data_IF_883861182696
#
_entry.id   IF_883861182696
#
_cell.length_a   1.000
_cell.length_b   1.000
_cell.length_c   1.000
_cell.angle_alpha   90.00
_cell.angle_beta   90.00
_cell.angle_gamma   90.00
#
_symmetry.space_group_name_H-M   'P 1'
#
loop_
_entity.id
_entity.type
_entity.pdbx_description
1 polymer ?
#
# COMPACT_ATOMS: atom_id res chain seq x y z
N UNK A 1 -75.28 12.74 6.03
CA UNK A 1 -74.21 11.92 6.36
C UNK A 1 -73.41 11.25 4.77
N UNK A 2 -74.08 11.48 3.87
CA UNK A 2 -73.11 11.16 2.38
C UNK A 2 -72.10 11.82 2.36
N UNK A 3 -72.22 13.39 2.32
CA UNK A 3 -71.09 14.14 2.54
C UNK A 3 -69.58 14.02 3.46
N UNK A 4 -70.45 13.79 4.61
CA UNK A 4 -68.97 13.83 5.56
C UNK A 4 -68.15 11.95 5.49
N UNK A 5 -68.78 10.81 4.46
CA UNK A 5 -68.51 9.97 4.16
C UNK A 5 -67.16 10.13 3.10
N UNK A 6 -68.30 10.96 2.10
CA UNK A 6 -67.02 10.97 0.87
C UNK A 6 -65.36 11.85 1.26
N UNK A 7 -66.13 12.70 2.43
CA UNK A 7 -64.61 13.78 2.92
C UNK A 7 -63.73 12.73 3.28
N UNK A 8 -64.25 12.19 4.54
CA UNK A 8 -63.48 10.56 4.97
C UNK A 8 -62.61 10.15 3.78
N UNK A 9 -63.54 9.59 2.98
CA UNK A 9 -62.94 9.05 1.99
C UNK A 9 -61.87 9.38 1.39
N UNK A 10 -62.12 10.97 1.23
CA UNK A 10 -61.20 11.43 -0.01
C UNK A 10 -59.89 11.73 0.98
N UNK A 11 -59.85 12.05 2.27
CA UNK A 11 -58.96 12.21 3.42
C UNK A 11 -57.95 10.89 3.31
N UNK A 12 -58.58 9.93 4.00
CA UNK A 12 -58.26 8.58 3.97
C UNK A 12 -57.24 8.38 2.42
N UNK A 13 -57.67 8.64 0.91
CA UNK A 13 -56.83 8.47 0.05
C UNK A 13 -55.72 10.00 -0.26
N UNK A 14 -56.04 10.74 0.36
CA UNK A 14 -55.06 11.61 0.74
C UNK A 14 -53.68 11.08 0.88
N UNK A 15 -54.06 10.69 2.28
CA UNK A 15 -53.05 10.59 3.11
C UNK A 15 -51.86 8.73 2.99
N UNK A 16 -53.04 8.24 2.13
CA UNK A 16 -52.41 6.81 1.39
C UNK A 16 -51.37 7.08 0.28
N UNK A 17 -52.06 7.98 -0.35
CA UNK A 17 -50.76 8.49 -1.50
C UNK A 17 -50.03 9.41 -0.92
N UNK A 18 -50.21 9.82 0.20
CA UNK A 18 -48.80 10.90 0.51
C UNK A 18 -48.38 10.27 1.04
N UNK A 19 -48.55 9.05 1.96
CA UNK A 19 -47.77 8.36 3.08
C UNK A 19 -46.72 7.26 1.71
N UNK A 20 -47.37 6.81 0.54
CA UNK A 20 -46.89 6.08 -0.53
C UNK A 20 -46.14 6.83 -1.01
N UNK A 21 -46.17 8.41 -1.55
CA UNK A 21 -45.04 9.00 -2.25
C UNK A 21 -43.88 8.85 -1.32
N UNK A 22 -44.68 9.23 0.26
CA UNK A 22 -43.04 9.73 0.87
C UNK A 22 -42.06 8.11 0.63
N UNK A 23 -42.83 6.94 1.29
CA UNK A 23 -42.18 5.91 1.11
C UNK A 23 -41.39 5.50 -0.25
N UNK A 24 -41.82 5.46 -1.55
CA UNK A 24 -41.22 5.37 -2.37
C UNK A 24 -40.12 6.71 -2.80
N UNK A 25 -40.56 7.80 -2.60
CA UNK A 25 -39.36 9.15 -2.76
C UNK A 25 -38.04 8.26 -1.40
N UNK A 26 -38.56 7.51 -0.32
CA UNK A 26 -36.94 7.14 1.03
C UNK A 26 -36.34 6.12 0.06
N UNK A 27 -37.28 5.44 -0.69
CA UNK A 27 -36.63 3.72 -1.11
C UNK A 27 -35.54 4.25 -2.62
N UNK A 28 -36.11 5.54 -3.30
CA UNK A 28 -35.71 6.10 -4.14
C UNK A 28 -34.55 6.25 -4.02
N UNK A 29 -34.46 7.10 -2.86
CA UNK A 29 -33.25 7.81 -2.28
C UNK A 29 -32.10 6.93 -1.51
N UNK A 30 -33.06 5.80 -1.31
CA UNK A 30 -31.55 4.98 -0.43
C UNK A 30 -31.37 4.35 -1.76
N UNK A 31 -31.78 3.63 -2.45
CA UNK A 31 -30.91 2.87 -4.08
C UNK A 31 -30.20 4.47 -4.77
N UNK A 32 -30.39 5.58 -4.82
CA UNK A 32 -29.38 6.05 -5.55
C UNK A 32 -27.98 6.61 -4.62
N UNK A 33 -28.48 6.57 -3.38
CA UNK A 33 -27.02 6.54 -2.52
C UNK A 33 -26.38 5.16 -2.43
N UNK A 34 -27.22 4.10 -2.90
CA UNK A 34 -26.32 2.70 -2.76
C UNK A 34 -25.41 2.80 -4.27
N UNK A 35 -26.36 3.13 -5.19
CA UNK A 35 -25.62 3.23 -6.60
C UNK A 35 -24.36 4.55 -6.33
N UNK A 36 -24.75 5.67 -5.93
CA UNK A 36 -23.84 6.68 -5.89
C UNK A 36 -22.05 6.05 -4.83
N UNK A 37 -22.35 5.15 -3.78
CA UNK A 37 -21.58 4.62 -2.84
C UNK A 37 -20.91 3.41 -3.98
N UNK A 38 -21.52 2.91 -4.69
CA UNK A 38 -21.15 1.49 -5.46
C UNK A 38 -19.91 2.18 -6.75
N UNK A 39 -20.51 3.16 -7.68
CA UNK A 39 -19.72 4.09 -7.99
C UNK A 39 -18.26 4.44 -7.62
N UNK A 40 -18.18 5.13 -6.55
CA UNK A 40 -17.33 5.71 -5.91
C UNK A 40 -16.73 5.09 -5.16
N UNK A 41 -17.05 3.10 -4.61
CA UNK A 41 -16.12 2.58 -4.21
C UNK A 41 -15.22 1.97 -5.49
N UNK A 42 -16.18 1.40 -6.57
CA UNK A 42 -15.53 1.42 -7.86
C UNK A 42 -14.67 1.45 -8.22
N UNK A 43 -14.24 3.04 -8.78
CA UNK A 43 -14.03 3.70 -8.92
C UNK A 43 -13.02 3.92 -8.07
N UNK A 44 -12.35 4.11 -7.03
CA UNK A 44 -11.18 4.00 -6.10
C UNK A 44 -10.60 2.95 -5.79
N UNK A 45 -11.10 1.78 -6.51
CA UNK A 45 -10.75 -0.14 -6.39
C UNK A 45 -9.75 0.15 -7.38
N UNK A 46 -10.66 0.68 -8.65
CA UNK A 46 -10.05 0.58 -10.16
C UNK A 46 -8.87 1.79 -10.11
N UNK A 47 -8.64 2.69 -9.64
CA UNK A 47 -7.88 3.52 -9.75
C UNK A 47 -6.69 2.93 -9.17
N UNK A 48 -6.53 2.29 -7.36
CA UNK A 48 -6.02 1.61 -6.39
C UNK A 48 -5.14 0.75 -7.66
N UNK A 49 -5.95 -0.02 -8.20
CA UNK A 49 -5.81 -1.80 -8.95
C UNK A 49 -4.70 -1.46 -9.97
N UNK A 50 -5.44 0.05 -10.71
CA UNK A 50 -4.03 0.49 -11.86
C UNK A 50 -2.50 1.07 -11.14
N UNK A 51 -2.98 2.18 -10.10
CA UNK A 51 -1.30 2.09 -9.38
C UNK A 51 -0.49 0.77 -9.56
N UNK A 52 -1.14 -0.51 -8.69
CA UNK A 52 -0.38 -1.57 -8.53
C UNK A 52 0.10 -2.36 -9.96
N UNK A 53 -1.01 -2.20 -10.70
CA UNK A 53 -0.66 -2.57 -12.01
C UNK A 53 0.42 -2.04 -12.53
N UNK A 54 0.70 -0.57 -12.52
CA UNK A 54 1.79 0.10 -13.19
C UNK A 54 2.75 -0.37 -12.57
N UNK A 55 3.14 -0.37 -11.14
CA UNK A 55 4.10 -0.52 -10.42
C UNK A 55 4.61 -2.38 -10.41
N UNK A 56 3.97 -2.89 -10.42
CA UNK A 56 4.21 -4.45 -10.74
C UNK A 56 5.07 -4.85 -12.30
N UNK A 57 3.74 -3.99 -13.43
CA UNK A 57 4.45 -4.25 -14.89
C UNK A 57 6.19 -3.09 -14.69
N UNK A 58 6.07 -2.34 -14.28
CA UNK A 58 7.77 -1.49 -13.78
C UNK A 58 8.42 -2.21 -12.91
N UNK A 59 7.89 -3.38 -12.33
CA UNK A 59 8.89 -4.28 -11.49
C UNK A 59 9.30 -5.30 -12.09
N UNK A 60 8.68 -5.82 -13.17
CA UNK A 60 9.14 -6.94 -14.02
C UNK A 60 9.73 -6.27 -14.99
N UNK A 61 10.16 -4.93 -15.86
CA UNK A 61 10.62 -4.93 -16.51
C UNK A 61 12.15 -4.51 -15.94
N UNK A 62 12.42 -4.44 -14.49
CA UNK A 62 13.93 -4.17 -14.42
C UNK A 62 14.19 -5.54 -13.87
N UNK A 63 13.47 -6.58 -14.10
CA UNK A 63 13.76 -7.95 -13.35
C UNK A 63 14.87 -8.87 -14.39
N UNK A 64 15.69 -9.73 -13.71
CA UNK A 64 16.31 -10.49 -15.30
C UNK A 64 16.19 -11.97 -14.86
N UNK A 65 15.84 -12.31 -13.77
CA UNK A 65 15.78 -13.79 -13.47
C UNK A 65 14.33 -14.21 -14.41
N UNK A 66 14.61 -15.47 -14.89
CA UNK A 66 13.76 -16.51 -15.87
C UNK A 66 12.78 -16.79 -14.33
N UNK A 67 13.17 -17.38 -13.31
CA UNK A 67 12.47 -17.82 -12.23
C UNK A 67 11.58 -16.72 -11.38
N UNK A 68 12.16 -15.77 -10.82
CA UNK A 68 11.19 -14.43 -10.76
C UNK A 68 10.04 -13.81 -11.93
N UNK A 69 10.14 -14.01 -13.09
CA UNK A 69 9.58 -12.82 -14.14
C UNK A 69 8.06 -14.10 -14.28
N UNK A 70 8.02 -15.51 -14.20
CA UNK A 70 6.56 -15.93 -14.59
C UNK A 70 5.91 -15.33 -13.07
N UNK A 71 6.03 -15.81 -12.07
CA UNK A 71 5.12 -15.64 -10.86
C UNK A 71 5.22 -13.60 -11.31
N UNK A 72 6.03 -12.82 -11.52
CA UNK A 72 5.91 -11.13 -11.63
C UNK A 72 4.47 -11.43 -12.46
N UNK A 73 4.90 -11.76 -13.93
CA UNK A 73 3.44 -11.85 -14.59
C UNK A 73 1.99 -12.73 -14.39
N UNK A 74 2.04 -13.70 -13.80
CA UNK A 74 1.16 -14.10 -13.43
C UNK A 74 0.42 -13.05 -12.05
N UNK A 75 1.47 -12.52 -11.31
CA UNK A 75 0.59 -11.23 -10.35
C UNK A 75 -0.02 -9.84 -11.40
N UNK A 76 0.91 -9.40 -12.65
CA UNK A 76 0.07 -8.77 -13.74
C UNK A 76 -0.76 -8.77 -13.94
N UNK A 77 -1.13 -10.39 -14.19
CA UNK A 77 -2.28 -11.02 -14.78
C UNK A 77 -3.33 -11.02 -14.30
N UNK A 78 -3.35 -11.45 -12.92
CA UNK A 78 -4.36 -11.35 -12.11
C UNK A 78 -4.61 -9.71 -11.50
N UNK A 79 -4.11 -8.61 -11.20
CA UNK A 79 -3.86 -7.14 -11.47
C UNK A 79 -4.86 -6.65 -12.47
N UNK A 80 -4.15 -7.24 -13.21
CA UNK A 80 -5.53 -7.11 -14.79
C UNK A 80 -6.67 -7.08 -14.60
N UNK A 81 -7.04 -8.54 -14.30
CA UNK A 81 -8.14 -8.94 -14.06
C UNK A 81 -9.25 -8.73 -13.19
N UNK A 82 -8.23 -8.40 -11.92
CA UNK A 82 -9.02 -7.45 -10.80
C UNK A 82 -9.50 -5.80 -11.46
N UNK A 83 -8.89 -5.37 -11.89
CA UNK A 83 -8.77 -4.09 -12.42
C UNK A 83 -10.05 -3.95 -13.76
N UNK A 84 -10.33 -5.41 -14.48
CA UNK A 84 -11.18 -5.19 -15.76
C UNK A 84 -12.62 -5.49 -14.81
N UNK A 85 -12.54 -6.56 -13.62
CA UNK A 85 -13.96 -7.25 -13.26
C UNK A 85 -14.28 -5.42 -12.74
N UNK A 86 -13.48 -5.04 -11.90
CA UNK A 86 -14.22 -3.21 -10.84
C UNK A 86 -13.98 -2.59 -12.48
N UNK A 87 -13.63 -2.41 -13.51
CA UNK A 87 -13.99 -1.04 -14.38
C UNK A 87 -15.56 -1.63 -14.92
N UNK A 88 -16.30 -2.79 -15.04
CA UNK A 88 -17.64 -3.48 -15.39
C UNK A 88 -18.48 -3.40 -14.37
N UNK A 89 -18.11 -2.46 -12.99
CA UNK A 89 -18.88 -1.97 -11.74
C UNK A 89 -19.06 -0.55 -12.02
N UNK A 90 -18.39 0.30 -13.53
CA UNK A 90 -18.83 1.69 -13.51
C UNK A 90 -19.99 1.84 -14.14
N UNK A 91 -20.91 2.94 -14.47
CA UNK A 91 -22.03 2.84 -15.10
C UNK A 91 -21.27 2.96 -16.81
N UNK A 92 -21.26 1.87 -17.05
CA UNK A 92 -20.82 1.17 -18.39
C UNK A 92 -22.00 1.79 -19.75
N UNK A 93 -22.92 2.09 -18.99
CA UNK A 93 -23.65 1.95 -20.56
C UNK A 93 -23.49 3.41 -21.15
N UNK A 94 -23.06 4.52 -19.90
CA UNK A 94 -22.81 5.75 -20.60
C UNK A 94 -21.86 6.64 -20.37
N UNK A 95 -20.77 5.95 -20.09
CA UNK A 95 -19.21 6.47 -20.44
C UNK A 95 -18.79 5.38 -21.18
N UNK A 96 -17.69 6.07 -21.69
CA UNK A 96 -16.79 5.23 -22.90
C UNK A 96 -15.63 4.59 -21.94
N UNK A 97 -15.66 3.15 -21.67
CA UNK A 97 -14.94 2.49 -20.80
C UNK A 97 -13.85 1.54 -21.40
N UNK A 98 -14.81 1.15 -22.65
CA UNK A 98 -14.40 -0.25 -23.52
C UNK A 98 -12.65 0.06 -23.65
N UNK A 99 -12.11 1.30 -24.02
CA UNK A 99 -10.69 0.96 -24.17
C UNK A 99 -9.81 0.56 -22.68
N UNK A 100 -10.23 1.43 -21.86
CA UNK A 100 -9.45 0.79 -20.12
C UNK A 100 -10.03 -0.79 -20.32
N UNK A 101 -10.83 -1.26 -20.20
CA UNK A 101 -11.39 -2.58 -20.76
C UNK A 101 -10.11 -3.60 -21.74
N UNK A 102 -9.92 -2.83 -22.39
CA UNK A 102 -9.51 -3.67 -24.02
C UNK A 102 -7.73 -3.68 -23.34
N UNK A 103 -7.74 -2.36 -22.89
CA UNK A 103 -5.82 -2.67 -22.00
C UNK A 103 -6.08 -3.54 -21.28
N UNK A 104 -6.71 -3.13 -20.33
CA UNK A 104 -6.73 -4.66 -18.97
C UNK A 104 -6.84 -5.90 -19.49
N UNK A 105 -7.15 -6.38 -20.63
CA UNK A 105 -7.39 -7.36 -21.25
C UNK A 105 -6.53 -8.05 -21.87
N UNK A 106 -5.74 -6.97 -22.56
CA UNK A 106 -4.45 -6.78 -23.51
C UNK A 106 -3.20 -7.09 -22.35
N UNK A 107 -2.87 -6.53 -20.96
CA UNK A 107 -2.21 -6.94 -20.21
C UNK A 107 -2.51 -8.40 -19.81
N UNK A 108 -3.74 -8.01 -19.51
CA UNK A 108 -4.01 -9.51 -18.93
C UNK A 108 -3.34 -10.72 -19.59
N UNK A 109 -3.73 -10.71 -20.91
CA UNK A 109 -3.31 -11.73 -22.11
C UNK A 109 -1.98 -12.23 -22.49
N UNK A 110 -1.49 -10.75 -22.81
CA UNK A 110 0.04 -10.69 -22.86
C UNK A 110 1.23 -11.52 -21.31
N UNK A 111 0.39 -11.08 -20.71
CA UNK A 111 1.11 -11.25 -18.78
C UNK A 111 0.96 -12.91 -18.95
N UNK A 112 -0.40 -13.60 -18.93
CA UNK A 112 -0.66 -14.53 -18.82
C UNK A 112 0.30 -15.51 -19.95
N UNK A 113 0.09 -15.52 -21.26
CA UNK A 113 0.81 -16.26 -22.05
C UNK A 113 2.31 -16.15 -21.87
N UNK A 114 2.86 -15.31 -21.42
CA UNK A 114 4.16 -15.44 -21.38
C UNK A 114 4.80 -15.86 -19.76
N UNK A 115 4.07 -15.54 -18.96
CA UNK A 115 3.53 -16.38 -17.29
C UNK A 115 3.56 -18.26 -17.19
N UNK A 116 2.80 -18.68 -18.72
CA UNK A 116 2.54 -20.05 -18.34
C UNK A 116 4.05 -20.89 -19.29
N UNK A 117 4.51 -20.41 -19.58
CA UNK A 117 5.49 -20.56 -20.74
C UNK A 117 7.01 -20.99 -19.92
N UNK A 118 7.63 -22.05 -20.36
CA UNK A 118 9.08 -22.33 -19.95
C UNK A 118 9.97 -21.11 -20.13
N UNK A 119 10.07 -20.12 -19.34
CA UNK A 119 11.03 -19.09 -19.58
C UNK A 119 12.67 -19.28 -19.27
N UNK A 120 12.91 -20.22 -18.84
CA UNK A 120 14.25 -20.85 -18.79
C UNK A 120 14.69 -21.41 -20.03
N UNK A 121 13.74 -21.79 -21.10
CA UNK A 121 13.84 -22.08 -22.24
C UNK A 121 13.44 -21.11 -22.98
N UNK A 122 12.82 -20.26 -22.71
CA UNK A 122 12.00 -19.24 -24.29
C UNK A 122 12.18 -18.04 -23.11
N UNK A 123 12.70 -17.31 -23.26
CA UNK A 123 13.16 -16.15 -22.53
C UNK A 123 12.13 -15.19 -23.13
N UNK A 124 11.54 -13.99 -22.56
CA UNK A 124 11.15 -12.19 -23.14
C UNK A 124 11.97 -12.26 -24.05
N UNK A 125 11.08 -12.07 -25.46
CA UNK A 125 12.48 -11.85 -26.63
C UNK A 125 12.09 -10.11 -26.43
N UNK A 126 12.96 -9.55 -27.55
CA UNK A 126 13.01 -8.06 -27.77
C UNK A 126 11.79 -7.32 -28.12
N UNK A 127 10.38 -8.29 -28.84
CA UNK A 127 10.19 -7.47 -28.98
C UNK A 127 8.87 -7.92 -27.97
N UNK A 128 8.40 -9.04 -27.29
CA UNK A 128 7.73 -8.96 -25.80
C UNK A 128 8.27 -7.84 -25.02
N UNK A 129 9.15 -7.64 -25.02
CA UNK A 129 10.19 -6.60 -23.63
C UNK A 129 9.68 -5.11 -24.03
N UNK A 130 10.02 -4.61 -25.38
CA UNK A 130 9.68 -3.41 -26.02
C UNK A 130 7.72 -3.35 -25.73
N UNK A 131 7.19 -4.68 -25.56
CA UNK A 131 5.30 -4.54 -25.75
C UNK A 131 5.32 -4.52 -24.15
N UNK A 132 6.10 -4.47 -23.32
CA UNK A 132 6.36 -4.60 -21.66
C UNK A 132 6.67 -2.99 -21.82
N UNK A 133 7.17 -2.37 -22.15
CA UNK A 133 7.87 -1.07 -21.98
C UNK A 133 6.56 -0.07 -22.50
N UNK A 134 6.03 -0.22 -23.41
CA UNK A 134 4.72 0.10 -23.99
C UNK A 134 3.42 -0.03 -23.21
N UNK A 135 3.40 -1.12 -22.37
CA UNK A 135 2.22 -1.37 -21.66
C UNK A 135 2.35 -0.67 -20.04
N UNK A 136 3.58 -0.51 -19.71
CA UNK A 136 3.87 0.76 -18.52
C UNK A 136 4.24 1.53 -19.08
N UNK A 137 4.21 2.58 -20.27
CA UNK A 137 3.99 3.93 -20.25
C UNK A 137 2.65 3.99 -20.47
N UNK A 138 1.68 3.07 -21.01
CA UNK A 138 0.33 3.56 -21.12
C UNK A 138 -0.48 3.57 -20.02
N UNK A 139 -0.07 2.45 -19.03
CA UNK A 139 -0.33 2.29 -18.12
C UNK A 139 -0.37 3.55 -16.12
N UNK A 140 1.03 4.51 -17.02
CA UNK A 140 1.09 5.99 -16.48
C UNK A 140 0.22 6.68 -16.84
N UNK A 141 -0.34 6.85 -18.31
CA UNK A 141 -0.97 7.91 -19.01
C UNK A 141 -2.74 7.25 -18.40
N UNK A 142 -2.87 6.23 -17.87
CA UNK A 142 -4.40 5.80 -17.24
C UNK A 142 -4.01 6.30 -15.98
N UNK A 143 -3.04 5.60 -15.02
CA UNK A 143 -3.10 6.26 -14.13
C UNK A 143 -2.93 7.67 -13.98
N UNK A 144 -2.29 8.65 -14.27
CA UNK A 144 -2.10 9.76 -14.06
C UNK A 144 -3.90 10.60 -15.07
N UNK A 145 -4.33 10.17 -15.43
CA UNK A 145 -5.99 10.67 -15.92
C UNK A 145 -7.08 9.80 -14.92
N UNK A 146 -6.58 8.75 -14.18
CA UNK A 146 -7.73 8.37 -13.34
C UNK A 146 -7.41 9.27 -12.18
N UNK A 147 -6.21 9.81 -11.82
CA UNK A 147 -5.88 10.58 -10.79
C UNK A 147 -6.65 12.09 -10.72
N UNK A 148 -6.77 12.86 -12.20
CA UNK A 148 -6.84 13.48 -12.80
C UNK A 148 -8.32 13.84 -12.27
N UNK A 149 -9.06 12.35 -12.88
CA UNK A 149 -10.66 12.88 -12.44
C UNK A 149 -11.29 12.20 -10.85
N UNK A 150 -10.27 12.05 -10.13
CA UNK A 150 -10.55 11.50 -8.72
C UNK A 150 -10.28 13.13 -7.74
N UNK A 151 -9.17 13.92 -8.48
CA UNK A 151 -8.96 15.05 -8.00
C UNK A 151 -10.36 16.26 -8.23
N UNK A 152 -10.80 15.89 -9.78
CA UNK A 152 -11.88 16.90 -10.20
C UNK A 152 -13.31 16.44 -9.24
N UNK A 153 -13.55 14.81 -8.60
CA UNK A 153 -14.25 14.86 -8.01
C UNK A 153 -14.43 15.07 -6.93
N UNK A 154 -13.40 14.78 -6.28
CA UNK A 154 -13.03 15.65 -4.78
C UNK A 154 -13.12 16.97 -4.47
N UNK A 155 -12.77 17.71 -5.58
CA UNK A 155 -12.69 19.32 -5.77
C UNK A 155 -14.02 19.73 -5.68
N UNK A 156 -14.79 18.68 -6.70
CA UNK A 156 -16.21 19.72 -7.11
C UNK A 156 -17.40 18.82 -6.55
N UNK A 157 -16.99 17.97 -5.34
CA UNK A 157 -18.04 17.52 -4.86
C UNK A 157 -18.65 16.36 -5.89
N UNK A 158 -18.37 16.05 -6.85
CA UNK A 158 -19.26 15.74 -8.10
C UNK A 158 -19.86 14.29 -7.84
N UNK A 159 -20.98 14.51 -8.25
CA UNK A 159 -22.07 12.69 -8.41
C UNK A 159 -21.62 12.12 -8.83
N UNK A 160 -21.30 10.37 -9.59
CA UNK A 160 -21.32 9.85 -10.29
C UNK A 160 -23.07 9.73 -11.01
N UNK A 161 -23.93 9.49 -10.05
CA UNK A 161 -25.12 9.71 -10.16
C UNK A 161 -25.66 10.59 -11.14
N UNK A 162 -25.25 11.94 -11.15
CA UNK A 162 -25.66 12.92 -12.02
C UNK A 162 -25.45 13.05 -13.21
N UNK A 163 -24.07 12.82 -13.38
CA UNK A 163 -23.58 12.10 -14.23
C UNK A 163 -24.50 10.80 -15.65
N UNK A 164 -24.84 10.04 -15.05
CA UNK A 164 -25.35 8.58 -15.40
C UNK A 164 -27.09 9.65 -15.94
N UNK A 165 -27.01 10.23 -14.76
CA UNK A 165 -28.63 11.00 -14.92
C UNK A 165 -28.22 11.86 -16.73
N UNK A 166 -27.35 12.59 -16.18
CA UNK A 166 -27.06 13.55 -17.79
C UNK A 166 -27.17 12.85 -18.91
N UNK A 167 -26.29 12.11 -18.95
CA UNK A 167 -25.79 10.63 -20.13
C UNK A 167 -27.47 10.14 -20.50
N UNK A 168 -28.33 9.65 -19.64
CA UNK A 168 -29.54 8.93 -19.79
C UNK A 168 -30.45 10.18 -20.64
N UNK A 169 -30.64 11.31 -20.14
CA UNK A 169 -31.24 12.35 -20.43
C UNK A 169 -30.84 13.46 -21.68
N UNK A 170 -29.80 12.94 -22.38
CA UNK A 170 -29.15 13.69 -23.38
C UNK A 170 -29.28 15.23 -23.23
N UNK A 171 -29.21 15.87 -22.01
CA UNK A 171 -29.03 17.14 -21.76
C UNK A 171 -27.60 16.73 -21.03
N UNK A 172 -26.53 17.19 -22.51
CA UNK A 172 -25.29 17.97 -21.89
C UNK A 172 -25.29 18.90 -21.43
N UNK A 173 -25.41 19.56 -20.01
CA UNK A 173 -24.71 20.92 -19.53
C UNK A 173 -23.29 20.84 -20.27
N UNK A 174 -22.60 22.24 -20.60
CA UNK A 174 -21.29 22.23 -21.14
C UNK A 174 -20.50 22.19 -20.83
N UNK A 175 -20.35 21.57 -19.26
CA UNK A 175 -19.36 21.54 -18.56
C UNK A 175 -19.40 20.50 -17.80
N UNK A 176 -18.74 18.78 -17.77
CA UNK A 176 -19.14 17.98 -17.53
C UNK A 176 -17.65 17.10 -17.22
N UNK A 177 -17.06 17.89 -16.66
CA UNK A 177 -15.22 17.44 -16.47
C UNK A 177 -15.25 15.96 -15.80
N UNK A 178 -15.61 14.89 -15.06
CA UNK A 178 -15.97 13.68 -14.94
C UNK A 178 -15.77 13.10 -16.70
N UNK A 179 -16.98 13.55 -17.52
CA UNK A 179 -16.79 12.97 -18.79
C UNK A 179 -15.39 13.17 -19.43
N UNK A 180 -15.32 14.29 -19.04
CA UNK A 180 -13.98 14.89 -20.39
C UNK A 180 -12.94 14.24 -19.95
N UNK A 181 -12.78 14.17 -18.36
CA UNK A 181 -11.41 13.20 -18.09
C UNK A 181 -11.50 11.61 -18.46
N UNK A 182 -13.25 10.97 -18.50
CA UNK A 182 -12.85 9.55 -18.71
C UNK A 182 -12.44 9.76 -20.33
N UNK A 183 -13.16 10.37 -21.56
CA UNK A 183 -12.51 10.47 -22.81
C UNK A 183 -11.08 10.87 -23.18
N UNK A 184 -10.40 11.53 -22.26
CA UNK A 184 -9.07 12.10 -21.97
C UNK A 184 -8.29 10.31 -21.74
N UNK A 185 -8.78 9.47 -21.00
CA UNK A 185 -8.28 8.31 -20.32
C UNK A 185 -8.75 7.07 -21.95
N UNK A 186 -9.70 7.04 -22.53
CA UNK A 186 -10.16 6.80 -23.74
C UNK A 186 -9.41 7.00 -24.60
N UNK A 187 -8.89 8.67 -24.78
CA UNK A 187 -8.03 8.60 -26.33
C UNK A 187 -6.98 8.02 -26.37
N UNK A 188 -6.33 7.82 -25.22
CA UNK A 188 -5.12 7.30 -25.33
C UNK A 188 -4.45 5.63 -25.57
N UNK A 189 -5.63 4.88 -25.56
CA UNK A 189 -5.57 3.45 -26.07
C UNK A 189 -5.82 3.18 -27.21
N UNK A 190 -4.94 2.50 -27.91
CA UNK A 190 -5.27 1.61 -28.90
C UNK A 190 -4.33 0.62 -29.43
N UNK A 191 -4.65 -0.75 -29.99
CA UNK A 191 -5.63 -1.45 -30.46
C UNK A 191 -5.39 -3.00 -30.42
N UNK A 192 -6.37 -3.59 -30.86
CA UNK A 192 -6.49 -5.11 -30.33
C UNK A 192 -6.78 -6.28 -29.97
N UNK A 193 -7.52 -7.15 -30.76
CA UNK A 193 -8.58 -8.46 -29.76
C UNK A 193 -7.99 -9.55 -29.25
N UNK A 194 -9.55 -9.45 -28.09
CA UNK A 194 -9.65 -10.64 -27.28
C UNK A 194 -9.28 -12.13 -27.10
N UNK A 195 -9.10 -12.32 -25.50
CA UNK A 195 -9.85 -14.28 -25.55
C UNK A 195 -9.87 -13.99 -23.69
N UNK A 196 -10.83 -15.37 -23.49
CA UNK A 196 -11.41 -15.44 -22.21
C UNK A 196 -10.60 -16.44 -20.98
N UNK A 197 -10.60 -16.02 -19.88
CA UNK A 197 -10.22 -16.31 -18.34
C UNK A 197 -10.46 -17.74 -17.91
N UNK A 198 -9.66 -18.10 -16.82
CA UNK A 198 -9.60 -19.46 -15.87
C UNK A 198 -9.12 -18.79 -14.95
N UNK A 199 -9.48 -19.54 -13.85
CA UNK A 199 -9.00 -18.95 -12.40
C UNK A 199 -7.64 -19.37 -11.60
N UNK A 200 -7.22 -19.15 -10.82
CA UNK A 200 -5.46 -18.94 -9.49
C UNK A 200 -5.84 -18.31 -8.97
N UNK A 201 -5.15 -19.21 -7.62
CA UNK A 201 -5.08 -18.96 -6.54
C UNK A 201 -4.05 -18.02 -5.64
N UNK A 202 -4.74 -16.89 -4.78
CA UNK A 202 -3.95 -16.46 -3.25
C UNK A 202 -3.51 -17.62 -2.69
N UNK A 203 -1.54 -17.22 -2.55
CA UNK A 203 -1.20 -17.59 -1.69
C UNK A 203 -0.93 -17.08 -0.53
N UNK A 204 -1.62 -17.29 0.83
CA UNK A 204 -1.41 -16.05 2.00
C UNK A 204 -0.02 -16.31 2.49
N UNK A 205 0.92 -15.59 2.93
CA UNK A 205 1.91 -15.40 3.71
C UNK A 205 1.79 -15.85 5.09
N UNK A 206 2.57 -16.75 5.46
CA UNK A 206 2.49 -17.27 6.70
C UNK A 206 3.45 -16.32 7.24
N UNK A 207 3.22 -15.28 8.03
CA UNK A 207 4.16 -14.48 8.84
C UNK A 207 4.53 -15.46 10.09
N UNK A 208 5.82 -15.20 10.08
CA UNK A 208 6.31 -16.19 11.27
C UNK A 208 5.77 -15.87 12.51
N UNK A 209 4.87 -16.63 13.56
CA UNK A 209 3.71 -16.26 14.65
C UNK A 209 4.94 -16.13 15.83
N UNK A 210 4.76 -14.92 16.88
CA UNK A 210 5.68 -15.15 18.57
C UNK A 210 6.70 -14.25 18.31
N UNK A 211 7.02 -13.90 19.63
CA UNK A 211 8.28 -13.42 19.74
C UNK A 211 9.32 -14.59 20.48
N UNK A 212 9.00 -15.65 19.69
CA UNK A 212 9.44 -17.08 20.74
C UNK A 212 10.61 -16.98 21.28
N UNK A 213 11.90 -15.84 20.48
CA UNK A 213 13.33 -15.77 20.50
C UNK A 213 13.85 -14.32 21.89
N UNK A 214 13.08 -13.74 22.23
CA UNK A 214 13.03 -13.01 23.09
C UNK A 214 13.41 -13.60 24.56
N UNK A 215 14.45 -13.11 25.14
CA UNK A 215 14.51 -13.22 26.05
C UNK A 215 14.71 -12.18 27.46
N UNK A 216 14.82 -12.49 28.58
CA UNK A 216 14.99 -12.13 29.64
C UNK A 216 13.34 -12.54 30.35
N UNK A 217 13.27 -11.96 31.80
CA UNK A 217 12.33 -12.36 33.31
C UNK A 217 11.13 -11.63 32.51
N UNK A 218 9.99 -11.99 33.03
CA UNK A 218 8.68 -11.86 33.30
C UNK A 218 8.73 -10.86 34.25
N UNK A 219 8.01 -9.25 33.24
CA UNK A 219 7.81 -8.43 34.10
C UNK A 219 6.31 -8.29 34.75
N UNK A 220 6.45 -7.53 35.36
CA UNK A 220 4.89 -6.75 36.00
C UNK A 220 3.94 -6.03 35.55
N UNK A 221 3.25 -5.82 35.79
CA UNK A 221 2.36 -4.65 35.37
C UNK A 221 2.77 -2.84 35.77
N UNK A 222 3.48 -3.05 37.11
CA UNK A 222 4.08 -2.13 37.53
C UNK A 222 5.61 -1.53 36.79
N UNK A 223 6.10 -3.04 36.55
CA UNK A 223 7.34 -2.58 35.64
C UNK A 223 7.19 -1.96 34.09
N UNK A 224 6.12 -2.89 33.60
CA UNK A 224 5.22 -2.42 31.97
C UNK A 224 5.34 -0.80 32.14
N UNK A 225 4.57 -0.55 33.60
CA UNK A 225 4.18 1.10 33.54
C UNK A 225 5.76 2.03 33.53
N UNK A 226 6.72 1.61 34.25
CA UNK A 226 8.09 2.31 34.01
C UNK A 226 8.56 2.05 32.92
N UNK A 227 8.65 1.24 32.17
CA UNK A 227 8.96 1.03 30.82
C UNK A 227 8.71 2.20 30.56
N UNK A 228 6.96 2.13 29.88
CA UNK A 228 6.20 3.52 29.20
C UNK A 228 6.65 4.57 29.38
N UNK A 229 7.01 4.72 30.96
CA UNK A 229 7.76 6.14 31.21
C UNK A 229 8.74 6.39 31.17
N UNK A 230 9.39 5.63 31.00
CA UNK A 230 10.74 5.76 30.29
C UNK A 230 11.11 5.75 29.22
N UNK A 231 10.41 5.50 28.28
CA UNK A 231 10.89 4.87 26.51
C UNK A 231 10.15 6.54 26.34
N UNK A 232 8.72 6.59 26.71
CA UNK A 232 8.25 7.93 26.24
C UNK A 232 8.34 9.23 26.86
N UNK A 233 9.28 9.37 28.30
CA UNK A 233 10.06 10.26 28.81
C UNK A 233 8.70 11.03 29.54
N UNK A 234 7.76 10.30 29.78
CA UNK A 234 6.62 10.99 30.53
C UNK A 234 6.88 11.59 31.80
N UNK A 235 6.01 13.15 32.09
CA UNK A 235 6.58 14.20 32.81
C UNK A 235 5.79 13.89 34.44
N UNK A 236 5.05 12.51 34.68
CA UNK A 236 4.39 12.18 35.52
C UNK A 236 3.10 12.86 35.49
N UNK A 237 2.45 13.54 35.11
CA UNK A 237 1.11 13.95 35.22
C UNK A 237 0.02 13.29 34.01
N UNK A 238 0.50 12.45 33.33
CA UNK A 238 -0.29 11.46 32.65
C UNK A 238 -0.89 10.61 33.63
N UNK A 239 -2.30 10.01 33.24
CA UNK A 239 -2.61 9.29 33.57
C UNK A 239 -2.27 7.91 32.91
N UNK A 240 -2.24 6.54 33.40
CA UNK A 240 -1.89 5.24 32.91
C UNK A 240 -2.31 4.04 33.31
N UNK A 241 -2.92 3.84 32.30
CA UNK A 241 -3.87 2.46 32.51
C UNK A 241 -2.81 1.17 31.57
N UNK A 242 -2.60 -0.01 32.59
CA UNK A 242 -1.90 -1.13 32.04
C UNK A 242 -3.22 -2.17 32.34
N UNK A 243 -3.00 -3.22 30.72
CA UNK A 243 -3.92 -4.44 30.64
C UNK A 243 -2.86 -5.53 30.48
N UNK A 244 -3.33 -6.44 30.94
CA UNK A 244 -2.43 -8.00 30.31
C UNK A 244 -3.15 -8.29 29.70
N UNK A 245 -2.61 -8.87 28.44
CA UNK A 245 -3.02 -9.63 27.05
C UNK A 245 -4.00 -10.72 28.01
N UNK A 246 -5.29 -10.74 27.48
CA UNK A 246 -6.74 -11.95 27.79
C UNK A 246 -6.07 -13.87 26.68
N UNK A 247 -6.78 -14.58 27.39
CA UNK A 247 -6.38 -16.13 26.84
C UNK A 247 -7.12 -15.77 25.76
N UNK A 248 -5.75 -16.33 25.15
CA UNK A 248 -5.96 -16.44 23.21
C UNK A 248 -4.79 -15.49 22.41
N UNK A 249 -4.08 -14.58 22.99
CA UNK A 249 -2.74 -14.02 22.74
C UNK A 249 -2.19 -14.91 22.14
N UNK A 250 -1.25 -14.79 21.15
CA UNK A 250 -0.53 -15.48 20.79
C UNK A 250 1.10 -15.39 21.46
N UNK A 251 1.15 -14.29 21.82
CA UNK A 251 2.24 -13.98 22.81
C UNK A 251 1.13 -12.92 24.17
N UNK A 252 2.54 -13.11 24.76
CA UNK A 252 2.11 -12.42 26.50
C UNK A 252 2.30 -11.08 26.33
N UNK A 253 1.96 -9.94 26.64
CA UNK A 253 2.00 -8.31 26.31
C UNK A 253 1.21 -8.04 27.67
N UNK A 254 1.69 -6.86 28.12
CA UNK A 254 0.50 -5.53 28.78
C UNK A 254 0.33 -4.25 27.80
N UNK A 255 -0.61 -4.48 27.49
CA UNK A 255 -1.37 -3.00 27.07
C UNK A 255 -0.81 -2.08 27.56
N UNK A 256 -0.58 -0.48 27.36
CA UNK A 256 -0.35 0.63 28.01
C UNK A 256 -1.30 1.68 27.27
N UNK A 257 -2.15 2.26 28.06
CA UNK A 257 -3.03 3.99 27.63
C UNK A 257 -2.44 4.87 28.68
N UNK A 258 -2.17 5.78 27.71
CA UNK A 258 -1.45 6.79 28.50
C UNK A 258 -2.31 8.22 28.10
N UNK A 259 -3.06 8.69 28.99
CA UNK A 259 -3.66 9.92 28.65
C UNK A 259 -3.02 11.11 29.28
N UNK A 260 -2.92 12.57 28.33
CA UNK A 260 -1.84 13.54 28.79
C UNK A 260 -2.92 14.62 28.82
N UNK A 261 -3.53 14.75 30.39
CA UNK A 261 -4.39 16.03 30.59
C UNK A 261 -4.11 17.24 29.77
N UNK A 262 -2.73 17.98 29.51
CA UNK A 262 -2.44 19.27 28.74
C UNK A 262 -2.78 19.34 27.43
N UNK A 263 -2.25 18.14 26.61
CA UNK A 263 -2.34 17.88 25.10
C UNK A 263 -3.59 17.13 24.93
N UNK A 264 -4.79 16.91 25.25
CA UNK A 264 -5.21 15.71 25.17
C UNK A 264 -5.58 14.68 24.31
N UNK A 265 -4.21 14.22 24.01
CA UNK A 265 -3.54 13.44 23.26
C UNK A 265 -3.81 12.18 24.36
N UNK A 266 -4.11 10.98 23.21
CA UNK A 266 -4.14 9.63 23.60
C UNK A 266 -2.39 8.92 23.41
N UNK A 267 -1.56 7.85 23.90
CA UNK A 267 -0.59 7.10 23.64
C UNK A 267 -1.19 5.85 23.85
N UNK A 268 -1.02 4.78 22.81
CA UNK A 268 -1.37 3.53 23.18
C UNK A 268 -0.10 2.93 22.84
N UNK A 269 0.93 1.78 23.70
CA UNK A 269 1.64 1.15 23.79
C UNK A 269 1.44 -0.42 23.91
N UNK A 270 2.22 -1.64 23.63
CA UNK A 270 2.21 -2.23 24.20
C UNK A 270 3.70 -2.97 24.25
N UNK A 271 3.93 -3.63 25.34
CA UNK A 271 5.22 -4.16 26.10
C UNK A 271 5.44 -5.75 26.00
N UNK A 272 6.15 -6.79 25.90
CA UNK A 272 6.13 -7.41 26.05
C UNK A 272 6.48 -8.15 27.46
N UNK A 273 5.57 -9.25 27.89
CA UNK A 273 5.33 -9.90 29.50
C UNK A 273 6.84 -10.27 29.65
N UNK A 274 7.71 -10.92 28.67
CA UNK A 274 9.07 -11.59 28.75
C UNK A 274 10.26 -10.20 28.03
N UNK A 275 10.90 -10.36 28.98
CA UNK A 275 11.89 -9.12 28.81
C UNK A 275 11.77 -7.50 29.00
N UNK A 276 10.21 -7.20 28.81
CA UNK A 276 9.80 -5.79 28.90
C UNK A 276 10.07 -4.88 27.66
N UNK A 277 10.40 -5.32 26.80
CA UNK A 277 10.79 -4.94 25.28
C UNK A 277 9.06 -3.97 24.84
N UNK A 278 9.14 -2.69 24.18
CA UNK A 278 8.63 -2.09 23.33
C UNK A 278 8.40 -2.83 22.26
N UNK A 279 7.02 -3.08 22.22
CA UNK A 279 6.47 -3.75 20.79
C UNK A 279 5.98 -2.52 19.41
N UNK A 280 5.01 -2.05 20.15
CA UNK A 280 4.72 -0.92 18.98
C UNK A 280 4.34 0.10 20.12
N UNK A 281 3.83 1.54 19.62
CA UNK A 281 3.80 3.09 20.04
C UNK A 281 2.56 3.76 18.89
N UNK A 282 1.79 4.25 19.17
CA UNK A 282 1.48 5.40 18.89
C UNK A 282 0.32 6.55 19.70
N UNK A 283 1.48 7.47 19.30
CA UNK A 283 0.68 8.88 20.03
C UNK A 283 -0.04 9.22 18.79
N UNK A 284 -1.63 9.31 19.16
CA UNK A 284 -2.66 10.32 18.51
C UNK A 284 -2.83 11.49 18.70
N UNK A 285 -2.27 12.19 18.23
CA UNK A 285 -2.85 13.78 17.66
C UNK A 285 -2.11 14.09 16.35
N UNK A 286 -2.72 15.62 16.01
CA UNK A 286 -2.60 15.93 14.81
C UNK A 286 -1.10 16.71 15.15
N UNK A 287 -0.27 16.90 13.73
CA UNK A 287 0.42 17.48 13.04
C UNK A 287 0.37 19.15 12.18
N UNK A 288 0.65 19.77 12.74
CA UNK A 288 -0.08 20.84 11.54
C UNK A 288 0.80 21.65 11.30
N UNK A 289 2.46 21.79 11.35
CA UNK A 289 3.13 22.37 10.64
C UNK A 289 4.22 21.44 10.67
N UNK A 290 5.38 21.93 9.66
CA UNK A 290 6.56 21.33 9.76
C UNK A 290 7.23 22.42 10.32
N UNK A 291 8.23 22.25 11.07
CA UNK A 291 9.99 22.79 11.54
C UNK A 291 10.58 22.00 11.36
N UNK A 292 10.91 20.90 11.24
CA UNK A 292 12.10 20.16 10.88
C UNK A 292 12.04 19.52 9.58
N UNK A 293 13.04 19.26 9.31
CA UNK A 293 13.43 18.52 7.85
C UNK A 293 13.36 16.82 7.83
N UNK A 294 12.77 16.18 6.87
CA UNK A 294 13.01 14.62 7.26
C UNK A 294 14.40 14.00 7.62
N UNK A 295 15.58 14.43 6.87
CA UNK A 295 16.83 14.65 7.59
C UNK A 295 17.17 14.56 9.02
N UNK A 296 16.42 15.70 9.31
CA UNK A 296 16.27 16.20 11.21
C UNK A 296 15.66 14.94 12.01
N UNK A 297 14.60 14.47 11.21
CA UNK A 297 13.65 13.18 11.69
C UNK A 297 14.72 12.00 11.82
N UNK A 298 15.12 11.88 10.62
CA UNK A 298 16.13 10.66 10.32
C UNK A 298 17.19 10.08 11.33
N UNK A 299 17.73 11.35 11.82
CA UNK A 299 19.21 11.82 13.22
C UNK A 299 18.21 11.65 14.32
N UNK A 300 17.31 12.08 14.71
CA UNK A 300 16.52 12.04 15.72
C UNK A 300 15.98 10.62 15.98
N UNK A 301 15.75 9.39 14.88
CA UNK A 301 14.96 8.53 14.95
C UNK A 301 16.50 7.40 15.05
N UNK A 302 17.96 7.87 14.93
CA UNK A 302 18.94 6.87 15.44
C UNK A 302 19.27 7.41 16.45
N UNK A 303 19.50 8.32 16.90
CA UNK A 303 19.02 8.80 18.46
C UNK A 303 18.39 7.92 19.70
N UNK A 304 17.23 8.18 19.25
CA UNK A 304 16.35 7.55 19.94
C UNK A 304 16.50 5.87 20.05
N UNK A 305 16.70 5.40 18.62
CA UNK A 305 17.17 3.84 19.39
C UNK A 305 18.14 3.73 19.93
N UNK A 306 19.65 4.43 19.75
CA UNK A 306 20.43 4.23 20.63
C UNK A 306 20.17 4.62 22.03
N UNK A 307 19.37 5.49 22.30
CA UNK A 307 19.29 5.74 23.68
C UNK A 307 18.66 4.88 23.92
N UNK A 308 17.59 4.06 23.32
CA UNK A 308 16.72 3.12 24.20
C UNK A 308 17.32 1.54 23.91
N UNK A 309 18.49 1.40 23.48
CA UNK A 309 19.70 0.13 23.38
C UNK A 309 19.12 -0.78 22.10
N UNK A 310 18.94 -0.09 21.18
CA UNK A 310 18.46 -0.34 19.68
C UNK A 310 19.93 0.23 18.86
N UNK A 311 20.98 -0.70 19.27
CA UNK A 311 22.43 -0.47 18.38
C UNK A 311 22.08 -1.37 16.95
N UNK A 312 23.36 -0.64 16.21
CA UNK A 312 23.25 -0.66 14.88
C UNK A 312 22.29 -0.75 13.83
N UNK A 313 21.67 0.53 13.56
CA UNK A 313 20.59 0.15 13.20
C UNK A 313 20.86 1.60 11.55
N UNK A 314 20.90 1.28 10.56
CA UNK A 314 20.56 1.91 9.30
C UNK A 314 19.37 2.14 9.01
N UNK A 315 19.31 3.71 8.45
CA UNK A 315 18.11 4.23 7.32
C UNK A 315 17.89 3.14 6.21
N UNK A 316 16.88 2.46 5.98
CA UNK A 316 16.40 1.82 5.29
C UNK A 316 15.92 2.53 4.34
N UNK A 317 14.62 2.83 4.88
CA UNK A 317 13.53 4.22 3.95
C UNK A 317 12.91 5.17 5.04
N UNK A 318 12.76 6.43 4.21
CA UNK A 318 12.21 7.25 4.66
C UNK A 318 11.02 8.16 3.50
N UNK A 319 10.20 7.98 4.33
CA UNK A 319 9.04 8.88 3.14
C UNK A 319 8.00 10.17 3.98
N UNK A 320 7.94 10.80 3.60
CA UNK A 320 7.33 12.22 4.28
C UNK A 320 5.84 11.89 4.06
N UNK A 321 4.54 11.90 4.96
CA UNK A 321 3.30 12.45 4.72
C UNK A 321 2.86 13.00 5.42
N UNK A 322 2.26 14.19 4.87
CA UNK A 322 1.86 15.84 5.33
C UNK A 322 3.20 16.03 6.23
N UNK A 323 2.70 16.38 7.76
CA UNK A 323 3.65 16.89 8.54
C UNK A 323 4.75 15.77 9.56
N UNK A 324 4.56 14.85 8.89
CA UNK A 324 4.97 13.09 9.54
C UNK A 324 5.92 12.51 8.83
N UNK A 325 7.18 12.22 8.91
CA UNK A 325 8.44 11.39 9.15
C UNK A 325 7.43 9.93 9.34
N UNK A 326 7.93 9.31 8.23
CA UNK A 326 7.41 7.79 8.18
C UNK A 326 9.00 7.33 7.87
N UNK A 327 9.85 6.29 8.78
CA UNK A 327 11.17 5.99 8.92
C UNK A 327 10.93 4.13 9.43
N UNK A 328 11.87 3.69 8.45
CA UNK A 328 12.07 2.11 8.39
C UNK A 328 13.43 2.34 8.79
N UNK A 329 14.13 1.53 9.94
CA UNK A 329 15.46 1.20 10.03
C UNK A 329 15.20 -0.46 10.00
N UNK A 330 16.92 -0.80 9.49
CA UNK A 330 16.97 -2.09 9.69
C UNK A 330 18.87 -2.27 10.55
N UNK A 331 18.65 -3.00 11.01
CA UNK A 331 19.68 -3.99 11.32
C UNK A 331 21.24 -3.93 10.62
N UNK A 332 22.30 -3.52 10.90
CA UNK A 332 23.84 -3.62 10.23
C UNK A 332 24.45 -4.18 11.13
N UNK A 333 24.97 -5.49 10.79
CA UNK A 333 26.05 -6.34 11.05
C UNK A 333 27.00 -6.63 10.66
N UNK A 334 28.07 -5.88 10.35
CA UNK A 334 29.45 -6.27 9.82
C UNK A 334 29.57 -5.86 8.01
N UNK A 335 28.31 -4.94 7.91
CA UNK A 335 28.34 -4.33 6.76
C UNK A 335 27.45 -4.59 6.00
N UNK A 336 26.47 -5.75 6.56
CA UNK A 336 25.65 -6.54 6.06
C UNK A 336 24.23 -6.16 6.59
N UNK A 337 23.27 -5.05 5.90
CA UNK A 337 21.67 -5.19 6.28
C UNK A 337 21.21 -6.15 6.90
N UNK A 338 20.10 -5.80 7.73
CA UNK A 338 19.34 -7.38 7.92
C UNK A 338 18.16 -6.79 7.46
N UNK A 339 17.04 -6.98 6.76
CA UNK A 339 15.95 -6.81 6.25
C UNK A 339 14.92 -7.21 7.57
N UNK A 340 15.14 -8.50 7.93
CA UNK A 340 13.93 -9.02 8.77
C UNK A 340 13.89 -8.70 10.23
N UNK A 341 14.93 -7.55 10.36
CA UNK A 341 15.10 -7.00 11.52
C UNK A 341 15.10 -5.52 11.75
N UNK A 342 13.67 -5.33 11.19
CA UNK A 342 13.65 -3.58 10.76
C UNK A 342 12.58 -3.51 12.24
N UNK A 343 12.78 -2.06 12.26
CA UNK A 343 12.08 -0.92 13.42
C UNK A 343 11.34 0.20 12.52
N UNK A 344 10.19 0.21 12.47
CA UNK A 344 9.24 1.57 11.57
C UNK A 344 9.06 2.63 13.23
N UNK A 345 9.59 4.09 12.88
CA UNK A 345 8.90 4.54 13.44
C UNK A 345 8.23 5.70 12.97
N UNK A 346 7.55 6.59 13.78
CA UNK A 346 6.61 8.00 12.83
C UNK A 346 7.02 8.98 14.37
N UNK A 347 7.68 10.26 12.60
CA UNK A 347 8.00 11.29 13.62
C UNK A 347 7.28 12.35 13.52
N UNK A 348 6.85 13.72 14.23
CA UNK A 348 6.05 14.42 14.17
C UNK A 348 7.34 15.35 13.50
N UNK A 349 6.92 16.40 12.49
CA UNK A 349 7.80 17.45 11.87
C UNK A 349 7.75 18.69 12.49
N UNK A 350 6.64 18.77 13.40
CA UNK A 350 6.38 20.13 13.96
C UNK A 350 7.72 20.50 15.65
N UNK A 351 8.13 19.51 16.24
CA UNK A 351 8.63 19.67 17.33
C UNK A 351 9.78 18.31 17.08
N UNK A 352 9.52 16.92 16.46
CA UNK A 352 10.52 15.87 16.67
C UNK A 352 10.33 14.93 17.36
N UNK A 353 9.13 14.76 17.62
CA UNK A 353 8.94 13.60 18.92
C UNK A 353 8.27 12.54 17.71
N UNK A 354 8.64 11.60 18.57
CA UNK A 354 8.01 9.93 18.25
C UNK A 354 6.87 9.99 18.20
N UNK A 355 5.88 10.12 17.39
CA UNK A 355 4.61 9.77 17.39
C UNK A 355 3.87 8.30 16.99
N UNK A 356 4.87 7.36 16.60
CA UNK A 356 4.82 6.00 16.21
C UNK A 356 6.18 5.24 16.43
N UNK A 357 5.99 3.91 16.86
CA UNK A 357 7.33 3.17 17.11
C UNK A 357 6.55 1.73 16.80
N UNK A 358 6.97 1.32 15.84
CA UNK A 358 6.81 -0.36 15.68
C UNK A 358 8.52 -1.30 15.50
N UNK A 359 8.81 -2.12 16.79
CA UNK A 359 9.58 -2.87 16.89
C UNK A 359 9.21 -4.50 16.41
N UNK A 360 8.08 -4.84 16.63
CA UNK A 360 7.24 -6.13 15.90
C UNK A 360 8.79 -7.08 15.00
N UNK A 361 8.68 -6.43 13.86
CA UNK A 361 9.28 -7.02 12.89
C UNK A 361 10.94 -7.93 13.75
N UNK A 362 11.58 -6.69 13.88
CA UNK A 362 12.94 -6.53 15.17
C UNK A 362 12.87 -7.99 16.22
N UNK A 363 11.82 -7.86 17.00
CA UNK A 363 11.55 -8.64 18.25
C UNK A 363 11.01 -9.83 17.62
N UNK A 364 10.62 -10.40 16.28
CA UNK A 364 10.27 -11.46 16.28
C UNK A 364 11.43 -12.43 15.63
N UNK A 365 12.24 -11.74 14.91
CA UNK A 365 13.43 -11.88 13.68
C UNK A 365 14.85 -11.91 14.32
N UNK A 366 14.86 -11.27 15.54
CA UNK A 366 16.29 -10.72 16.18
C UNK A 366 16.63 -12.66 16.75
N UNK A 367 17.95 -12.70 16.59
CA UNK A 367 18.71 -14.05 16.90
C UNK A 367 20.00 -13.41 16.52
N UNK A 368 20.81 -14.59 17.54
CA UNK A 368 22.02 -14.89 17.13
C UNK A 368 22.56 -15.13 16.01
N UNK A 369 23.04 -14.53 14.74
CA UNK A 369 23.15 -15.15 13.17
C UNK A 369 24.75 -15.40 12.93
N UNK A 370 25.09 -15.98 11.95
CA UNK A 370 26.56 -16.08 11.46
C UNK A 370 26.10 -16.16 10.20
N UNK A 371 26.61 -15.00 9.77
CA UNK A 371 26.21 -14.57 7.76
C UNK A 371 27.46 -15.84 6.94
N UNK A 372 26.86 -16.03 6.22
CA UNK A 372 27.88 -17.01 5.25
C UNK A 372 28.64 -15.95 4.76
N UNK A 373 29.64 -17.23 4.29
CA UNK A 373 30.52 -16.09 3.23
C UNK A 373 29.83 -15.98 1.64
N UNK A 374 29.69 -14.73 0.75
CA UNK A 374 29.18 -15.64 -0.36
C UNK A 374 30.09 -16.49 -1.18
N UNK A 375 29.21 -16.96 -1.99
CA UNK A 375 30.02 -17.72 -2.72
C UNK A 375 30.36 -17.15 -4.41
N UNK A 376 29.36 -16.28 -4.95
CA UNK A 376 30.08 -16.05 -5.97
C UNK A 376 30.39 -14.45 -5.81
N UNK A 377 31.56 -13.69 -6.02
CA UNK A 377 31.54 -12.20 -6.22
C UNK A 377 30.65 -11.62 -6.77
N UNK A 378 30.72 -10.04 -6.22
CA UNK A 378 29.57 -9.19 -6.60
C UNK A 378 29.70 -8.87 -8.03
N UNK A 379 30.51 -8.83 -8.53
CA UNK A 379 30.77 -9.00 -10.17
C UNK A 379 30.22 -10.04 -10.81
N UNK A 380 30.26 -11.21 -10.20
CA UNK A 380 29.51 -12.09 -10.61
C UNK A 380 27.74 -11.96 -10.70
N UNK A 381 27.62 -11.52 -9.72
CA UNK A 381 25.84 -11.12 -9.29
C UNK A 381 25.91 -9.69 -10.29
N UNK A 382 26.21 -9.09 -10.14
CA UNK A 382 26.23 -7.86 -11.43
C UNK A 382 25.99 -8.43 -12.83
N UNK A 383 26.70 -9.22 -13.07
CA UNK A 383 26.39 -10.01 -14.66
C UNK A 383 24.88 -10.68 -14.71
N UNK A 384 24.50 -11.29 -13.51
CA UNK A 384 23.46 -11.79 -13.20
C UNK A 384 21.85 -10.94 -13.43
N UNK A 385 22.30 -9.16 -13.34
CA UNK A 385 21.31 -8.22 -13.33
C UNK A 385 20.37 -7.67 -14.74
N UNK A 386 19.57 -7.08 -15.03
CA UNK A 386 19.28 -6.81 -15.93
C UNK A 386 19.98 -5.62 -16.40
N UNK A 387 20.42 -5.83 -17.89
CA UNK A 387 21.53 -4.86 -18.22
C UNK A 387 20.95 -3.62 -18.83
N UNK A 388 19.74 -3.17 -18.20
CA UNK A 388 19.06 -2.12 -19.07
C UNK A 388 19.46 -1.00 -17.58
N UNK A 389 19.46 -1.42 -16.54
CA UNK A 389 19.60 -1.23 -15.34
C UNK A 389 20.68 -0.39 -14.74
N UNK A 390 21.03 1.03 -14.80
CA UNK A 390 22.14 1.46 -14.23
C UNK A 390 21.95 1.01 -12.81
N UNK A 391 23.35 0.77 -12.61
CA UNK A 391 24.03 0.56 -11.25
C UNK A 391 24.12 1.84 -10.38
N UNK A 392 23.88 1.97 -9.37
CA UNK A 392 23.98 3.49 -8.61
C UNK A 392 24.33 3.12 -6.71
N UNK A 393 24.16 1.87 -6.29
CA UNK A 393 25.46 1.62 -5.43
C UNK A 393 24.77 0.19 -4.78
N UNK A 394 25.92 -0.41 -3.98
CA UNK A 394 26.14 -1.91 -4.01
C UNK A 394 26.06 -1.92 -2.63
N UNK A 395 25.54 -3.09 -2.10
CA UNK A 395 25.47 -3.87 -0.44
C UNK A 395 25.35 -5.38 -0.17
N UNK A 396 25.34 -5.37 1.07
CA UNK A 396 25.06 -7.08 1.36
C UNK A 396 23.70 -6.45 2.31
N UNK A 397 23.05 -7.61 1.72
CA UNK A 397 21.52 -7.48 2.64
C UNK A 397 21.62 -8.69 3.03
N UNK A 398 20.34 -9.07 4.12
CA UNK A 398 19.88 -10.46 4.04
C UNK A 398 18.38 -9.86 4.16
N UNK A 399 17.88 -11.10 3.14
CA UNK A 399 16.23 -10.47 3.32
C UNK A 399 15.42 -11.93 3.51
N UNK A 400 14.37 -12.10 3.57
CA UNK A 400 13.07 -13.50 3.54
C UNK A 400 13.01 -13.64 2.29
N UNK A 401 13.30 -14.85 1.38
CA UNK A 401 12.84 -14.88 0.18
C UNK A 401 10.68 -15.55 0.47
N UNK A 402 10.62 -16.12 -1.04
CA UNK A 402 9.21 -15.92 -1.32
C UNK A 402 8.33 -17.21 -0.56
N UNK A 403 9.82 -18.72 0.23
CA UNK A 403 9.63 -19.54 0.86
C UNK A 403 9.27 -18.84 2.53
N UNK A 404 9.84 -17.81 2.65
CA UNK A 404 10.46 -17.46 3.93
C UNK A 404 11.47 -17.92 4.69
N UNK A 405 12.75 -18.32 3.99
CA UNK A 405 14.07 -18.63 4.59
C UNK A 405 14.94 -17.36 4.35
N UNK A 406 15.88 -16.88 5.31
CA UNK A 406 16.84 -16.20 4.94
C UNK A 406 17.86 -16.67 4.34
N UNK A 407 17.95 -15.67 2.82
CA UNK A 407 19.20 -15.25 1.67
C UNK A 407 20.29 -14.24 2.46
N UNK A 408 21.67 -14.47 2.08
CA UNK A 408 22.18 -13.59 2.05
C UNK A 408 22.37 -13.22 0.50
N UNK A 409 22.61 -11.97 0.33
CA UNK A 409 22.01 -11.48 -1.41
C UNK A 409 22.90 -10.22 -1.34
N UNK A 410 23.32 -9.71 -2.53
CA UNK A 410 23.84 -8.44 -2.94
C UNK A 410 22.64 -7.39 -3.19
N UNK A 411 22.64 -6.72 -2.89
CA UNK A 411 21.48 -5.27 -2.89
C UNK A 411 21.93 -4.79 -3.76
N UNK A 412 21.27 -3.99 -4.72
CA UNK A 412 21.46 -3.23 -6.06
C UNK A 412 20.88 -2.33 -6.47
N UNK A 413 20.98 -1.00 -5.92
CA UNK A 413 20.14 0.17 -5.92
C UNK A 413 20.61 0.74 -7.42
N UNK A 414 19.49 1.44 -8.41
CA UNK A 414 19.83 1.46 -9.74
C UNK A 414 18.45 2.19 -10.15
N UNK A 415 18.57 2.72 -11.48
CA UNK A 415 17.57 2.89 -12.31
C UNK A 415 17.42 2.44 -13.79
N UNK A 416 16.09 2.24 -13.99
CA UNK A 416 15.72 1.91 -15.20
C UNK A 416 14.31 3.34 -15.90
N UNK A 417 14.99 4.03 -16.94
CA UNK A 417 14.60 4.95 -17.24
C UNK A 417 14.47 6.37 -16.00
N UNK A 418 13.19 6.81 -15.03
CA UNK A 418 12.57 7.69 -14.37
C UNK A 418 12.53 7.21 -13.21
N UNK A 419 13.03 5.46 -12.90
CA UNK A 419 12.13 4.70 -11.81
C UNK A 419 13.38 4.23 -11.36
N UNK A 420 13.34 4.52 -9.72
CA UNK A 420 14.60 3.51 -9.11
C UNK A 420 14.20 2.10 -8.52
N UNK A 421 14.79 1.37 -8.74
CA UNK A 421 14.99 -0.21 -8.29
C UNK A 421 15.75 -0.46 -7.31
N UNK A 422 15.17 -1.16 -6.18
CA UNK A 422 15.93 -2.25 -5.57
C UNK A 422 15.75 -4.04 -5.87
N UNK A 423 17.02 -4.43 -6.11
CA UNK A 423 17.52 -5.42 -6.66
C UNK A 423 18.33 -6.33 -5.60
N UNK A 424 17.68 -7.63 -5.15
CA UNK A 424 18.47 -8.33 -4.14
C UNK A 424 18.63 -10.04 -5.42
N UNK A 425 20.05 -9.90 -5.31
CA UNK A 425 20.62 -11.18 -6.24
C UNK A 425 21.56 -12.33 -5.16
N UNK A 426 21.16 -13.38 -4.77
CA UNK A 426 21.52 -14.04 -3.92
C UNK A 426 23.15 -14.26 -3.80
N UNK A 427 23.73 -14.48 -2.73
CA UNK A 427 25.12 -14.28 -2.93
C UNK A 427 25.53 -15.84 -2.95
N UNK A 428 24.89 -16.40 -3.31
CA UNK A 428 25.24 -17.95 -3.22
C UNK A 428 25.28 -18.55 -4.14
N UNK A 429 24.33 -18.43 -4.67
CA UNK A 429 24.11 -19.04 -6.40
C UNK A 429 23.45 -18.21 -7.13
N UNK A 430 23.32 -16.81 -7.25
CA UNK A 430 23.39 -15.86 -8.20
C UNK A 430 21.79 -15.53 -8.87
N UNK A 431 20.80 -16.13 -8.30
CA UNK A 431 19.41 -16.16 -8.29
C UNK A 431 18.73 -14.65 -7.83
N UNK A 432 17.80 -13.90 -8.45
CA UNK A 432 17.45 -12.88 -7.95
C UNK A 432 16.48 -13.26 -7.30
N UNK A 433 16.03 -12.54 -6.17
CA UNK A 433 15.31 -13.30 -5.00
C UNK A 433 14.42 -11.85 -4.88
N UNK A 434 14.71 -10.88 -5.24
CA UNK A 434 13.53 -10.30 -4.95
C UNK A 434 13.64 -8.64 -5.68
N UNK A 435 12.78 -8.30 -6.44
CA UNK A 435 12.83 -6.81 -6.84
C UNK A 435 11.80 -6.13 -6.75
N UNK A 436 12.37 -4.65 -5.94
CA UNK A 436 11.10 -3.60 -5.57
C UNK A 436 11.27 -2.08 -6.23
N UNK A 437 10.46 -1.59 -6.66
CA UNK A 437 10.46 -0.29 -7.64
C UNK A 437 10.04 0.45 -6.23
N UNK A 438 11.09 1.46 -6.32
CA UNK A 438 10.64 2.66 -5.14
C UNK A 438 10.15 3.56 -5.47
N UNK A 439 9.40 3.88 -4.77
CA UNK A 439 8.29 4.89 -4.67
C UNK A 439 8.76 6.19 -5.53
N UNK A 440 8.36 7.07 -6.27
CA UNK A 440 9.34 8.44 -6.82
C UNK A 440 7.64 9.47 -5.78
N UNK A 441 8.20 10.99 -5.99
CA UNK A 441 7.38 11.63 -5.24
C UNK A 441 5.88 11.72 -5.72
N UNK A 442 4.67 11.81 -5.61
CA UNK A 442 3.57 11.91 -5.94
C UNK A 442 3.49 13.23 -6.58
N UNK A 443 2.98 13.57 -8.56
CA UNK A 443 2.89 14.69 -8.69
C UNK A 443 1.62 15.62 -7.94
N UNK A 444 1.99 16.83 -8.14
CA UNK A 444 0.96 18.29 -7.48
C UNK A 444 -0.24 17.85 -8.66
N UNK A 445 -1.29 17.32 -8.46
CA UNK A 445 -2.43 17.58 -9.44
C UNK A 445 -3.02 18.87 -9.30
N UNK A 446 -3.82 19.78 -9.72
CA UNK A 446 -3.99 20.96 -9.62
C UNK A 446 -3.32 22.35 -10.70
N UNK A 447 -2.08 21.97 -11.08
CA UNK A 447 -1.27 22.94 -11.84
C UNK A 447 -0.91 22.63 -13.21
N UNK A 448 -2.20 22.65 -13.71
CA UNK A 448 -2.32 23.03 -15.18
C UNK A 448 -2.88 24.52 -15.69
#
# INVERSE_FOLDING_TARGET
>A
MLRILLIAALSIGIAGTAYWGYREHQQKNAILIHAENNYQRAFHDLTYQIDLLHDQIGTTLAMNSRQSLSPALAEVWRLASEAHATVGQLPLSLLPFNKTEEFLSNIGSFSYRAAIRDLDKQPLNNEEYKTLQQLYKKSADIQQELRNVQHLVLENNLRWMDVELALATNNRPNDNTIIDGFKTVEKNVQSYNETDFGPSFTNVEKRTKGFEHISGKKITKEEAKQIAKTFLRLKGNEEIQVVHSGEGASDAFYSVTIKNPKTKSETYMDITEKGGYPIWVIENRPVNKQNISLNDATIRGLRFLKQHKFNNFELYESTQYDHVAVLTFVTAQNGVRIYPESIKMKIALDDGNIIGFSARDYLSSKRERTIPKPAISIEQARKKMNPNVTIMEERKAIIMNNVNQEVLCYEFLGTLGDDTYRIFINAQNGIEEKVEKLQNPEPIYGEI
#
